data_IF_554795826704
#
_entry.id   IF_554795826704
#
_cell.length_a   1.000
_cell.length_b   1.000
_cell.length_c   1.000
_cell.angle_alpha   90.00
_cell.angle_beta   90.00
_cell.angle_gamma   90.00
#
_symmetry.space_group_name_H-M   'P 1'
#
loop_
_entity.id
_entity.type
_entity.pdbx_description
1 polymer ?
#
# COMPACT_ATOMS: atom_id res chain seq x y z
N UNK A 1 -30.75 -88.04 19.38
CA UNK A 1 -30.41 -87.53 20.73
C UNK A 1 -29.39 -87.33 20.86
N UNK A 2 -29.70 -86.31 21.78
CA UNK A 2 -28.40 -85.16 22.51
C UNK A 2 -27.21 -84.65 21.48
N UNK A 3 -27.13 -82.96 21.44
CA UNK A 3 -25.93 -82.57 21.71
C UNK A 3 -24.41 -83.18 22.18
N UNK A 4 -23.33 -81.74 22.32
CA UNK A 4 -23.32 -80.64 22.30
C UNK A 4 -21.94 -80.81 21.74
N UNK A 5 -21.28 -79.36 21.22
CA UNK A 5 -20.24 -78.51 21.65
C UNK A 5 -20.25 -77.46 20.23
N UNK A 6 -20.72 -75.91 21.52
CA UNK A 6 -20.77 -74.53 20.88
C UNK A 6 -18.98 -74.13 21.23
N UNK A 7 -17.97 -73.67 20.21
CA UNK A 7 -17.11 -73.06 20.99
C UNK A 7 -17.25 -71.97 20.46
N UNK A 8 -17.46 -71.10 21.28
CA UNK A 8 -17.41 -69.75 21.14
C UNK A 8 -16.20 -68.99 20.91
N UNK A 9 -16.05 -68.35 19.82
CA UNK A 9 -14.89 -67.21 19.24
C UNK A 9 -14.96 -66.00 20.02
N UNK A 10 -14.55 -65.48 20.64
CA UNK A 10 -14.55 -64.15 21.06
C UNK A 10 -13.67 -63.42 20.35
N UNK A 11 -14.06 -62.63 19.51
CA UNK A 11 -13.17 -61.48 18.68
C UNK A 11 -13.72 -60.35 19.46
N UNK A 12 -11.99 -60.11 19.78
CA UNK A 12 -11.99 -58.95 20.41
C UNK A 12 -11.88 -57.47 19.36
N UNK A 13 -12.27 -56.93 19.18
CA UNK A 13 -12.52 -55.67 17.82
C UNK A 13 -11.85 -54.55 19.17
N UNK A 14 -10.43 -54.49 18.81
CA UNK A 14 -10.07 -53.34 19.42
C UNK A 14 -10.51 -51.91 18.85
N UNK A 15 -11.11 -51.07 19.60
CA UNK A 15 -11.48 -49.77 19.22
C UNK A 15 -10.23 -48.96 19.07
N UNK A 16 -9.33 -48.87 17.93
CA UNK A 16 -8.31 -47.73 17.93
C UNK A 16 -9.07 -46.18 18.15
N UNK A 17 -9.03 -45.73 19.31
CA UNK A 17 -9.16 -44.33 19.59
C UNK A 17 -8.25 -43.28 18.66
N UNK A 18 -8.45 -42.60 18.04
CA UNK A 18 -7.54 -41.97 17.14
C UNK A 18 -8.11 -41.21 17.91
N UNK A 19 -6.83 -40.28 18.63
CA UNK A 19 -6.40 -39.14 19.35
C UNK A 19 -6.68 -37.97 18.52
N UNK A 20 -7.20 -36.76 18.72
CA UNK A 20 -7.39 -35.82 17.75
C UNK A 20 -5.88 -35.20 18.20
N UNK A 21 -5.06 -34.66 16.72
CA UNK A 21 -3.35 -34.69 16.44
C UNK A 21 -3.92 -33.00 17.03
N UNK A 22 -3.38 -32.96 18.17
CA UNK A 22 -2.65 -31.41 18.80
C UNK A 22 -2.39 -30.85 17.86
N UNK A 23 -2.71 -30.46 17.27
CA UNK A 23 -2.00 -28.96 16.43
C UNK A 23 -1.03 -27.92 17.33
N UNK A 24 0.46 -28.92 16.62
CA UNK A 24 1.56 -28.22 17.93
C UNK A 24 1.47 -26.74 17.01
N UNK A 25 1.30 -26.39 18.08
CA UNK A 25 1.68 -24.68 18.06
C UNK A 25 2.65 -24.41 17.56
N UNK A 26 3.09 -24.14 16.51
CA UNK A 26 4.36 -23.97 15.59
C UNK A 26 4.68 -22.48 16.22
N UNK A 27 6.30 -22.01 17.12
CA UNK A 27 6.23 -21.66 18.04
C UNK A 27 6.69 -20.04 17.41
N UNK A 28 6.54 -18.75 17.92
CA UNK A 28 6.09 -17.68 17.18
C UNK A 28 7.51 -17.25 16.63
N UNK A 29 7.59 -16.93 15.34
CA UNK A 29 9.09 -16.41 15.08
C UNK A 29 9.59 -14.85 15.73
N UNK A 30 10.28 -14.78 16.13
CA UNK A 30 10.46 -13.17 16.40
C UNK A 30 12.07 -12.29 15.95
N UNK A 31 12.09 -11.19 15.29
CA UNK A 31 13.07 -10.39 14.66
C UNK A 31 13.19 -9.47 14.81
N UNK A 32 14.62 -9.18 15.29
CA UNK A 32 14.97 -7.29 15.40
C UNK A 32 14.78 -6.51 14.23
N UNK A 33 13.91 -5.57 14.30
CA UNK A 33 13.71 -4.54 12.96
C UNK A 33 15.19 -3.60 13.06
N UNK A 34 15.78 -3.43 12.34
CA UNK A 34 17.15 -2.22 12.04
C UNK A 34 16.72 -1.23 11.14
N UNK A 35 16.96 0.14 12.05
CA UNK A 35 16.48 1.06 11.09
C UNK A 35 17.37 1.60 10.44
N UNK A 36 17.23 2.19 9.03
CA UNK A 36 17.64 2.69 8.06
C UNK A 36 17.16 3.61 7.17
N UNK A 37 18.01 4.68 7.08
CA UNK A 37 17.81 6.11 6.33
C UNK A 37 17.44 5.66 4.63
N UNK A 38 16.76 5.68 3.84
CA UNK A 38 16.35 5.73 2.53
C UNK A 38 17.03 7.22 1.41
N UNK A 39 17.88 7.57 1.00
CA UNK A 39 18.56 8.34 0.74
C UNK A 39 18.03 8.42 -1.09
N UNK A 40 17.57 7.64 -1.77
CA UNK A 40 17.04 7.50 -2.57
C UNK A 40 15.39 6.82 -2.75
N UNK A 41 14.71 8.04 -2.98
CA UNK A 41 13.21 7.16 -2.76
C UNK A 41 12.81 6.73 -4.07
N UNK A 42 12.79 5.45 -4.02
CA UNK A 42 12.05 4.60 -5.42
C UNK A 42 10.97 3.76 -4.80
N UNK A 43 10.36 4.04 -4.07
CA UNK A 43 9.25 3.10 -3.24
C UNK A 43 7.59 3.96 -3.69
N UNK A 44 7.24 3.03 -3.93
CA UNK A 44 5.09 3.96 -3.73
C UNK A 44 4.54 3.03 -2.39
N UNK A 45 4.65 4.12 -1.71
CA UNK A 45 3.47 4.01 -0.88
C UNK A 45 1.78 3.96 -0.79
N UNK A 46 1.26 3.62 -0.03
CA UNK A 46 -0.49 3.76 -0.66
C UNK A 46 -0.57 4.60 -0.68
N UNK A 47 -0.54 5.35 0.55
CA UNK A 47 -0.99 6.52 1.26
C UNK A 47 0.15 7.30 1.74
N UNK A 48 1.02 7.97 1.03
CA UNK A 48 2.25 8.63 1.45
C UNK A 48 1.79 9.92 2.39
N UNK A 49 1.65 10.13 3.18
CA UNK A 49 1.47 11.43 3.40
C UNK A 49 2.82 12.92 3.20
N UNK A 50 2.67 13.87 2.60
CA UNK A 50 3.33 14.95 3.16
C UNK A 50 2.66 16.13 4.13
N UNK A 51 3.94 16.43 4.94
CA UNK A 51 2.98 17.33 5.87
C UNK A 51 4.13 18.55 5.84
N UNK A 52 3.19 19.98 5.67
CA UNK A 52 3.95 21.50 5.63
C UNK A 52 4.82 21.64 6.92
N UNK A 53 6.07 22.22 6.51
CA UNK A 53 6.78 22.22 8.05
C UNK A 53 6.19 23.66 7.93
N UNK A 54 6.25 24.18 9.59
CA UNK A 54 5.96 25.64 9.90
C UNK A 54 6.98 25.70 10.99
N UNK A 55 6.55 26.51 11.78
CA UNK A 55 7.74 26.34 12.72
C UNK A 55 8.70 24.85 13.49
N UNK A 56 8.27 23.87 13.37
CA UNK A 56 8.39 22.73 14.09
C UNK A 56 8.39 21.49 12.38
N UNK A 57 9.26 20.67 12.62
CA UNK A 57 9.00 19.12 12.15
C UNK A 57 8.37 18.23 13.82
N UNK A 58 6.97 17.66 13.02
CA UNK A 58 6.37 17.11 14.45
C UNK A 58 6.70 15.72 14.67
N UNK A 59 7.78 15.49 15.35
CA UNK A 59 7.96 14.10 15.82
C UNK A 59 8.36 14.51 17.21
N UNK A 60 8.30 13.74 18.02
CA UNK A 60 7.89 14.23 19.41
C UNK A 60 9.40 13.29 19.81
N UNK A 61 9.64 14.05 21.23
CA UNK A 61 10.98 13.40 21.72
C UNK A 61 10.76 14.07 23.28
N UNK A 62 11.40 13.76 24.08
CA UNK A 62 11.76 13.16 25.52
C UNK A 62 10.89 14.75 26.35
N UNK A 63 11.36 16.11 25.23
CA UNK A 63 10.76 17.19 26.22
C UNK A 63 9.80 18.37 25.45
N UNK A 64 10.04 17.86 24.07
CA UNK A 64 9.27 18.87 23.27
C UNK A 64 8.07 18.01 22.13
N UNK A 65 7.22 18.64 21.28
CA UNK A 65 6.39 17.85 20.17
C UNK A 65 7.02 17.68 18.74
N UNK A 66 8.41 18.67 18.80
CA UNK A 66 8.60 18.67 17.11
C UNK A 66 10.27 19.01 17.27
N UNK A 67 10.92 19.15 16.71
CA UNK A 67 12.49 19.81 16.12
C UNK A 67 12.09 20.71 15.70
N UNK A 68 12.45 21.69 16.09
CA UNK A 68 12.39 23.81 15.85
C UNK A 68 13.34 23.58 14.13
N UNK A 69 12.28 24.78 13.18
CA UNK A 69 12.35 25.03 12.26
C UNK A 69 12.74 26.38 11.84
N UNK A 70 13.39 26.73 11.19
CA UNK A 70 13.36 28.78 11.39
C UNK A 70 13.33 28.16 9.21
N UNK A 71 12.10 29.20 8.72
CA UNK A 71 12.00 29.31 7.66
C UNK A 71 12.31 30.53 7.27
N UNK A 72 13.37 30.77 6.09
CA UNK A 72 13.73 32.11 5.66
C UNK A 72 13.43 31.49 4.15
N UNK A 73 12.81 32.84 3.60
CA UNK A 73 12.39 32.59 1.97
C UNK A 73 13.61 31.48 1.07
N UNK A 74 14.58 31.76 1.58
CA UNK A 74 15.60 30.95 0.69
C UNK A 74 16.25 29.65 1.49
N UNK A 75 15.53 29.89 2.47
CA UNK A 75 16.98 28.19 3.38
C UNK A 75 15.97 27.96 4.68
N UNK A 76 15.97 26.22 4.67
CA UNK A 76 15.05 25.78 5.83
C UNK A 76 16.31 25.46 6.58
N UNK A 77 16.15 26.25 8.32
CA UNK A 77 17.03 25.52 9.02
C UNK A 77 16.72 24.54 10.36
N UNK A 78 16.84 23.49 10.78
CA UNK A 78 16.46 22.91 11.16
C UNK A 78 17.49 22.20 12.37
N UNK A 79 16.83 22.06 13.61
CA UNK A 79 17.55 21.68 14.85
C UNK A 79 16.97 19.93 14.67
N UNK A 80 18.80 19.41 14.51
CA UNK A 80 18.35 17.86 14.15
C UNK A 80 19.03 17.24 15.59
N UNK A 81 18.80 17.84 16.90
CA UNK A 81 18.94 16.97 17.83
C UNK A 81 18.39 16.94 19.29
N UNK A 82 17.11 18.04 18.56
CA UNK A 82 16.12 18.53 19.30
C UNK A 82 16.51 19.41 20.49
N UNK A 83 17.82 20.25 20.39
CA UNK A 83 17.81 21.19 21.69
C UNK A 83 17.35 22.23 21.33
N UNK A 84 16.75 22.62 20.54
CA UNK A 84 16.32 24.22 19.91
C UNK A 84 16.55 25.08 19.55
N UNK A 85 17.74 24.63 18.87
CA UNK A 85 18.53 25.44 18.24
C UNK A 85 18.92 24.85 16.62
N UNK A 86 18.47 25.65 15.88
CA UNK A 86 18.78 25.02 14.10
C UNK A 86 20.31 24.64 14.11
N UNK A 87 20.84 23.66 13.55
CA UNK A 87 22.17 23.19 13.21
C UNK A 87 22.72 22.87 11.92
N UNK A 88 21.47 22.77 10.90
CA UNK A 88 21.33 22.09 9.81
C UNK A 88 20.57 22.67 8.69
N UNK A 89 21.34 23.55 7.64
CA UNK A 89 20.77 24.33 6.29
C UNK A 89 20.46 23.21 5.25
N UNK A 90 19.14 22.96 5.04
CA UNK A 90 18.37 22.99 3.32
C UNK A 90 18.35 23.54 2.73
N UNK A 91 18.78 23.81 1.42
CA UNK A 91 19.15 24.96 0.16
C UNK A 91 18.65 23.86 -0.71
N UNK A 92 18.08 24.81 -1.79
CA UNK A 92 17.09 24.70 -3.35
C UNK A 92 15.81 24.11 -3.46
N UNK A 93 15.63 23.24 -3.58
CA UNK A 93 14.36 22.23 -3.97
C UNK A 93 14.00 21.14 -2.96
N UNK A 94 14.76 20.73 -1.94
CA UNK A 94 15.08 19.76 -0.94
C UNK A 94 15.95 19.17 -0.15
N UNK A 95 15.66 18.21 0.34
CA UNK A 95 16.99 17.85 1.27
C UNK A 95 16.70 16.44 2.04
N UNK A 96 17.74 15.36 2.65
CA UNK A 96 17.23 14.40 3.70
C UNK A 96 17.89 15.01 5.01
N UNK A 97 17.22 14.62 5.75
CA UNK A 97 18.09 15.18 7.36
C UNK A 97 17.38 13.80 8.06
N UNK A 98 18.66 13.52 8.93
CA UNK A 98 18.50 12.71 9.86
C UNK A 98 18.20 13.10 11.71
N UNK A 99 16.71 13.53 11.97
CA UNK A 99 16.63 13.89 13.63
C UNK A 99 17.26 13.14 14.71
N UNK A 100 18.01 13.21 15.44
CA UNK A 100 18.29 12.44 16.86
C UNK A 100 17.44 13.18 17.72
N UNK A 101 16.81 12.28 18.54
CA UNK A 101 15.81 12.54 19.99
C UNK A 101 16.27 11.41 20.96
N UNK A 102 15.49 11.56 22.03
CA UNK A 102 15.16 10.23 23.33
C UNK A 102 13.97 10.55 23.23
N UNK A 103 13.53 9.82 23.09
CA UNK A 103 11.71 8.94 23.54
C UNK A 103 10.78 9.77 25.19
N UNK A 104 10.26 9.41 25.33
CA UNK A 104 9.36 9.23 26.79
C UNK A 104 10.51 9.02 28.03
N UNK A 105 10.78 7.26 27.52
CA UNK A 105 11.56 6.67 28.40
C UNK A 105 13.03 7.31 28.11
N UNK A 106 13.44 8.18 27.63
CA UNK A 106 15.16 8.59 27.62
C UNK A 106 15.90 7.58 26.51
N UNK A 107 15.47 7.00 25.58
CA UNK A 107 15.92 6.20 24.80
C UNK A 107 16.03 6.38 23.50
N UNK A 108 17.61 6.57 22.57
CA UNK A 108 17.55 7.38 21.76
C UNK A 108 17.24 6.92 20.24
N UNK A 109 16.64 7.39 19.53
CA UNK A 109 16.00 6.57 18.39
C UNK A 109 16.65 8.18 17.15
N UNK A 110 16.79 7.64 15.74
CA UNK A 110 16.86 7.96 14.58
C UNK A 110 15.56 8.16 13.96
N UNK A 111 15.42 9.48 13.31
CA UNK A 111 14.09 9.76 12.47
C UNK A 111 14.47 10.57 11.12
N UNK A 112 14.76 9.24 10.06
CA UNK A 112 15.13 10.14 9.05
C UNK A 112 14.34 10.98 8.32
N UNK A 113 13.96 12.22 7.86
CA UNK A 113 12.78 12.59 6.96
C UNK A 113 13.49 13.28 5.58
N UNK A 114 12.72 13.29 4.59
CA UNK A 114 13.23 13.69 3.12
C UNK A 114 12.30 15.18 3.14
N UNK A 115 12.44 16.31 2.24
CA UNK A 115 12.24 17.17 2.97
C UNK A 115 12.21 18.20 0.51
N UNK A 116 10.69 18.48 0.34
CA UNK A 116 10.65 19.32 -0.68
C UNK A 116 10.08 20.32 -0.50
N UNK A 117 10.36 21.26 -1.44
CA UNK A 117 9.59 22.74 -1.66
C UNK A 117 8.40 22.64 -2.34
N UNK A 118 6.99 23.01 -1.92
CA UNK A 118 5.96 23.26 -2.53
C UNK A 118 5.29 24.30 -2.57
N UNK A 119 5.58 24.49 -3.53
CA UNK A 119 5.43 25.65 -3.92
C UNK A 119 6.28 27.28 -3.18
N UNK A 120 5.44 27.87 -2.12
CA UNK A 120 6.24 28.69 -1.25
C UNK A 120 6.20 28.11 0.09
N UNK A 121 5.77 26.85 0.38
CA UNK A 121 6.33 25.91 1.88
C UNK A 121 6.97 25.00 1.49
N UNK A 122 7.63 24.82 2.67
CA UNK A 122 8.17 23.47 2.77
C UNK A 122 7.53 21.93 3.19
N UNK A 123 7.78 20.73 2.66
CA UNK A 123 6.73 19.79 2.94
C UNK A 123 7.97 18.42 3.71
N UNK A 124 7.80 17.67 4.54
CA UNK A 124 8.20 17.04 4.51
C UNK A 124 7.65 15.18 4.68
N UNK A 125 8.32 14.63 4.57
CA UNK A 125 7.83 12.96 4.61
C UNK A 125 8.86 11.97 5.50
N UNK A 126 8.59 10.90 5.66
CA UNK A 126 9.44 9.85 6.54
C UNK A 126 10.13 9.56 5.44
N UNK A 127 11.85 9.41 5.53
CA UNK A 127 12.90 8.75 4.26
C UNK A 127 13.54 7.66 5.65
N UNK A 128 13.11 7.42 6.50
CA UNK A 128 13.44 6.05 7.36
C UNK A 128 12.40 4.88 6.88
N UNK A 129 12.97 3.88 7.18
CA UNK A 129 12.47 2.68 7.81
C UNK A 129 12.72 1.45 8.64
N UNK A 130 12.10 0.40 8.90
CA UNK A 130 11.93 -0.49 9.83
C UNK A 130 12.29 -1.85 9.12
N UNK A 131 13.61 -2.48 8.80
CA UNK A 131 13.57 -3.83 7.91
C UNK A 131 14.46 -4.62 8.47
N UNK A 132 14.15 -6.32 8.57
CA UNK A 132 13.99 -7.40 8.65
C UNK A 132 14.24 -8.83 7.92
N UNK A 133 14.70 -9.76 7.76
CA UNK A 133 14.72 -10.99 7.44
C UNK A 133 13.90 -11.92 8.39
N UNK A 134 12.66 -11.84 7.83
CA UNK A 134 12.05 -12.84 9.13
C UNK A 134 11.42 -13.91 7.80
N UNK A 135 11.07 -15.50 8.21
CA UNK A 135 10.75 -16.52 7.46
C UNK A 135 11.24 -16.84 6.02
N UNK A 136 12.23 -16.48 5.79
CA UNK A 136 13.02 -16.28 4.78
C UNK A 136 12.77 -14.98 3.74
N UNK A 137 11.88 -14.40 3.85
CA UNK A 137 11.58 -12.88 3.16
C UNK A 137 12.24 -11.54 3.90
N UNK A 138 12.25 -10.62 3.32
CA UNK A 138 12.31 -9.17 3.59
C UNK A 138 11.32 -8.89 3.77
N UNK A 139 11.41 -8.21 5.23
CA UNK A 139 10.42 -6.94 5.58
C UNK A 139 10.56 -5.83 5.58
N UNK A 140 10.50 -4.75 4.96
CA UNK A 140 9.73 -3.46 5.39
C UNK A 140 9.13 -2.38 5.71
N UNK A 141 9.00 -2.09 7.02
CA UNK A 141 7.98 -1.15 6.99
C UNK A 141 8.25 0.00 7.31
N UNK A 142 7.13 1.29 7.12
CA UNK A 142 7.38 2.49 6.80
C UNK A 142 6.39 3.43 7.74
N UNK A 143 6.93 4.14 8.11
CA UNK A 143 6.06 5.09 9.21
C UNK A 143 5.50 6.33 7.93
N UNK A 144 4.20 6.04 7.27
CA UNK A 144 3.65 6.73 6.10
C UNK A 144 2.87 7.79 6.53
N UNK A 145 2.60 8.46 7.80
CA UNK A 145 1.61 9.44 8.32
C UNK A 145 2.47 10.63 9.10
N UNK A 146 3.74 10.13 9.47
CA UNK A 146 5.39 10.82 9.87
C UNK A 146 4.71 11.35 11.29
N UNK A 147 4.88 10.32 12.28
CA UNK A 147 4.13 10.27 13.76
C UNK A 147 5.65 9.29 14.44
N UNK A 148 6.25 8.63 13.91
CA UNK A 148 7.62 7.61 14.21
C UNK A 148 6.77 6.48 15.57
N UNK A 149 5.22 6.34 14.59
CA UNK A 149 4.82 5.00 15.38
C UNK A 149 4.93 3.62 14.11
N UNK A 150 5.40 2.94 14.61
CA UNK A 150 5.70 2.04 13.28
C UNK A 150 4.90 0.67 13.32
N UNK A 151 3.60 0.74 13.97
CA UNK A 151 2.38 -0.15 14.05
C UNK A 151 1.03 0.14 13.82
N UNK A 152 0.74 0.88 13.17
CA UNK A 152 -0.62 1.40 12.82
C UNK A 152 -1.13 1.00 11.68
N UNK A 153 -1.73 -0.16 11.95
CA UNK A 153 -2.80 -1.28 10.66
C UNK A 153 -3.71 -0.70 9.78
N UNK A 154 -3.46 -0.42 8.68
CA UNK A 154 -4.12 0.38 7.63
C UNK A 154 -3.55 1.32 7.43
N UNK A 155 -2.97 2.32 8.31
CA UNK A 155 -2.10 3.81 8.18
C UNK A 155 -0.20 3.38 7.53
N UNK A 156 0.36 2.46 8.48
CA UNK A 156 1.62 2.63 7.64
C UNK A 156 1.43 1.62 6.74
N UNK A 157 3.46 1.89 6.48
CA UNK A 157 3.49 0.62 4.94
C UNK A 157 4.32 -0.65 5.47
N UNK A 158 3.91 -1.64 4.89
CA UNK A 158 4.71 -2.54 4.61
C UNK A 158 5.00 -3.13 3.62
N UNK A 159 6.33 -3.62 2.73
CA UNK A 159 6.84 -3.98 2.07
C UNK A 159 7.17 -5.95 2.06
N UNK A 160 7.14 -6.71 1.29
CA UNK A 160 7.56 -8.45 1.78
C UNK A 160 8.36 -8.00 0.11
N UNK A 161 9.49 -8.91 0.98
CA UNK A 161 10.37 -9.10 -0.52
C UNK A 161 11.15 -7.46 -1.28
N UNK A 162 11.53 -7.75 -2.76
CA UNK A 162 12.12 -6.60 -3.01
C UNK A 162 11.01 -6.27 -4.54
N UNK A 163 10.19 -5.47 -3.88
CA UNK A 163 9.50 -4.72 -4.81
C UNK A 163 9.23 -2.68 -5.10
N UNK A 164 8.50 -2.67 -6.23
CA UNK A 164 8.75 -1.41 -6.29
C UNK A 164 7.14 -0.70 -5.54
N UNK A 165 6.62 -1.42 -4.61
CA UNK A 165 5.26 -1.39 -4.12
C UNK A 165 5.62 -1.42 -2.48
N UNK A 166 4.70 -0.76 -1.28
CA UNK A 166 4.36 -1.37 -0.45
C UNK A 166 3.06 -0.93 -0.08
N UNK A 167 2.32 -1.92 0.01
CA UNK A 167 1.10 -2.29 0.81
C UNK A 167 1.09 -1.74 2.24
N UNK A 168 -0.28 -1.06 2.72
CA UNK A 168 -0.49 -0.83 3.80
C UNK A 168 -0.08 -2.22 4.33
N UNK A 169 0.41 -1.86 6.17
CA UNK A 169 0.82 -2.60 7.37
C UNK A 169 -0.79 -3.45 7.40
N UNK A 170 -0.57 -4.35 7.83
CA UNK A 170 -1.63 -5.65 7.40
C UNK A 170 -1.33 -6.69 9.12
N UNK A 171 -2.12 -6.89 9.87
CA UNK A 171 -2.67 -7.63 10.81
C UNK A 171 -1.82 -9.38 9.98
N UNK A 172 -2.16 -9.22 8.74
CA UNK A 172 -1.86 -10.61 8.59
C UNK A 172 -0.59 -10.29 6.83
N UNK A 173 0.49 -11.18 7.14
CA UNK A 173 1.41 -11.24 6.18
C UNK A 173 1.85 -12.56 5.33
N UNK A 174 1.89 -12.41 4.20
CA UNK A 174 2.11 -14.18 3.37
C UNK A 174 3.88 -13.50 3.46
N UNK A 175 4.49 -14.91 3.92
CA UNK A 175 5.39 -14.86 3.71
C UNK A 175 5.59 -16.54 2.97
N UNK A 176 6.32 -16.43 1.56
CA UNK A 176 6.55 -17.71 0.84
C UNK A 176 5.50 -18.91 0.82
N UNK A 177 4.33 -18.33 0.75
CA UNK A 177 3.21 -19.12 0.63
C UNK A 177 2.59 -19.29 1.72
N UNK A 178 3.00 -19.11 3.07
CA UNK A 178 2.31 -19.09 4.15
C UNK A 178 1.68 -17.87 4.81
N UNK A 179 0.68 -18.04 5.28
CA UNK A 179 0.01 -16.78 6.27
C UNK A 179 0.18 -16.40 8.18
N UNK A 180 0.74 -15.51 7.80
CA UNK A 180 1.42 -15.17 9.60
C UNK A 180 0.46 -13.94 9.57
N UNK A 181 0.17 -14.12 11.18
CA UNK A 181 -0.39 -12.70 11.42
C UNK A 181 0.55 -11.65 12.24
N UNK A 182 0.82 -10.69 12.87
CA UNK A 182 1.50 -9.70 12.87
C UNK A 182 1.57 -9.16 13.92
N UNK A 183 2.59 -8.79 14.71
CA UNK A 183 2.80 -7.84 15.85
C UNK A 183 3.74 -7.58 15.88
N UNK A 184 3.65 -5.67 16.01
CA UNK A 184 4.94 -4.82 15.85
C UNK A 184 4.52 -3.83 17.31
N UNK A 185 5.53 -3.58 18.00
CA UNK A 185 5.69 -2.53 18.96
C UNK A 185 5.39 -1.26 18.47
N UNK A 186 4.84 -0.04 19.38
CA UNK A 186 5.11 1.06 18.66
C UNK A 186 6.42 1.77 17.86
N UNK A 187 7.62 1.84 18.78
CA UNK A 187 8.97 1.55 18.12
C UNK A 187 9.75 1.42 17.25
N UNK A 188 8.76 0.01 16.59
CA UNK A 188 9.17 -0.69 15.63
C UNK A 188 10.51 -1.51 15.61
N UNK A 189 10.96 -1.55 17.10
CA UNK A 189 12.09 -2.24 17.17
C UNK A 189 12.19 -3.88 16.69
N UNK A 190 10.95 -4.75 16.78
CA UNK A 190 10.99 -5.82 16.59
C UNK A 190 9.86 -6.29 15.53
N UNK A 191 9.54 -7.53 15.22
CA UNK A 191 8.20 -8.23 14.47
C UNK A 191 8.26 -9.31 15.21
N UNK A 192 7.09 -9.38 15.50
CA UNK A 192 6.86 -11.02 15.90
C UNK A 192 5.37 -11.73 14.98
N UNK A 193 5.48 -12.69 14.66
CA UNK A 193 5.02 -13.55 13.40
C UNK A 193 4.51 -14.99 14.06
N UNK A 194 3.28 -14.96 14.03
CA UNK A 194 2.35 -16.40 14.23
C UNK A 194 1.88 -16.85 13.36
N UNK A 195 1.53 -18.13 12.92
CA UNK A 195 1.19 -18.74 11.84
C UNK A 195 -0.57 -18.75 12.11
N UNK A 196 -1.12 -18.09 10.64
CA UNK A 196 -2.26 -17.82 10.44
C UNK A 196 -3.27 -19.16 10.59
N UNK A 197 -4.46 -18.94 11.18
CA UNK A 197 -5.23 -20.35 11.33
C UNK A 197 -6.63 -20.24 11.17
N UNK A 198 -6.67 -18.91 10.62
CA UNK A 198 -8.06 -18.46 9.71
C UNK A 198 -8.11 -19.45 8.38
N UNK A 199 -9.48 -19.61 7.88
CA UNK A 199 -9.50 -19.59 6.27
C UNK A 199 -8.92 -18.77 5.16
N UNK A 200 -8.47 -19.79 4.21
CA UNK A 200 -7.50 -18.76 3.53
C UNK A 200 -7.93 -19.37 1.77
N UNK A 201 -7.88 -18.15 0.92
CA UNK A 201 -8.30 -18.39 -0.65
C UNK A 201 -7.32 -17.92 -0.99
N UNK A 202 -7.23 -17.84 -2.46
CA UNK A 202 -6.13 -17.18 -3.51
C UNK A 202 -6.92 -16.06 -3.90
N UNK A 203 -5.77 -15.04 -3.82
CA UNK A 203 -6.65 -13.31 -4.76
C UNK A 203 -5.59 -13.50 -5.60
N UNK A 204 -6.18 -13.40 -7.35
CA UNK A 204 -5.21 -13.46 -8.37
C UNK A 204 -5.74 -12.26 -9.20
N UNK A 205 -4.94 -11.05 -9.13
CA UNK A 205 -5.70 -9.75 -9.85
C UNK A 205 -4.66 -9.61 -11.36
N UNK A 206 -3.64 -10.44 -11.35
CA UNK A 206 -2.84 -9.94 -12.49
C UNK A 206 -3.21 -10.64 -13.63
N UNK A 207 -3.89 -11.77 -13.45
CA UNK A 207 -4.51 -12.39 -14.77
C UNK A 207 -5.53 -12.24 -15.18
N UNK A 208 -6.44 -11.25 -14.91
CA UNK A 208 -7.57 -10.73 -15.27
C UNK A 208 -7.07 -9.28 -15.15
N UNK A 209 -5.85 -8.44 -15.18
CA UNK A 209 -5.59 -7.09 -15.53
C UNK A 209 -5.33 -6.78 -17.28
N UNK A 210 -6.12 -5.89 -17.63
CA UNK A 210 -6.00 -5.53 -19.15
C UNK A 210 -4.96 -4.34 -19.08
N UNK A 211 -3.70 -4.41 -19.60
CA UNK A 211 -3.39 -2.69 -19.85
C UNK A 211 -1.90 -3.12 -20.96
N UNK A 212 -1.81 -1.96 -21.17
CA UNK A 212 0.06 -1.54 -22.26
C UNK A 212 1.17 -1.24 -21.62
N UNK A 213 1.10 -0.83 -19.98
CA UNK A 213 1.81 -0.75 -19.32
C UNK A 213 1.61 -2.14 -18.09
N UNK A 214 3.27 -1.69 -17.25
CA UNK A 214 3.23 -2.48 -16.08
C UNK A 214 3.11 -2.03 -14.99
N UNK A 215 2.32 -3.13 -14.48
CA UNK A 215 1.17 -3.41 -13.23
C UNK A 215 2.84 -3.04 -12.28
N UNK A 216 3.03 -2.00 -11.85
CA UNK A 216 3.94 -2.12 -10.55
C UNK A 216 3.45 -2.27 -9.29
N UNK A 217 2.60 -1.75 -8.60
CA UNK A 217 2.14 -2.06 -7.82
C UNK A 217 0.15 -2.19 -7.97
N UNK A 218 -0.79 -2.76 -6.98
CA UNK A 218 -1.53 -3.31 -7.01
C UNK A 218 -2.31 -3.59 -5.67
N UNK A 219 -2.68 -2.69 -4.73
CA UNK A 219 -2.46 -3.04 -3.37
C UNK A 219 -4.37 -3.33 -3.07
N UNK A 220 -4.87 -4.13 -2.60
CA UNK A 220 -6.17 -4.70 -2.20
C UNK A 220 -6.25 -4.84 -0.72
N UNK A 221 -6.95 -4.61 -0.02
CA UNK A 221 -7.36 -4.14 1.36
C UNK A 221 -8.62 -5.01 1.31
N UNK A 222 -9.18 -5.36 2.75
CA UNK A 222 -10.09 -6.23 3.05
C UNK A 222 -10.99 -5.00 3.61
N UNK A 223 -12.47 -5.45 3.66
CA UNK A 223 -13.56 -4.24 3.64
C UNK A 223 -13.11 -3.44 5.08
N UNK A 224 -12.81 -4.23 6.16
CA UNK A 224 -12.69 -3.85 7.34
C UNK A 224 -11.26 -2.81 7.54
N UNK A 225 -10.23 -3.20 6.42
CA UNK A 225 -8.90 -2.49 6.39
C UNK A 225 -7.96 -2.58 7.14
N UNK A 226 -8.06 -4.07 7.95
CA UNK A 226 -7.14 -4.49 8.98
C UNK A 226 -5.87 -5.06 8.29
N UNK A 227 -6.43 -6.15 6.96
CA UNK A 227 -5.69 -7.00 6.13
C UNK A 227 -5.70 -5.91 4.69
N UNK A 228 -4.17 -5.82 3.77
CA UNK A 228 -4.13 -5.48 3.23
C UNK A 228 -2.91 -5.87 2.27
N UNK A 229 -2.77 -6.43 0.89
CA UNK A 229 -1.49 -6.92 -0.01
C UNK A 229 -1.31 -6.10 -1.21
N UNK A 230 0.12 -6.00 -1.54
CA UNK A 230 0.68 -5.77 -2.94
C UNK A 230 0.31 -6.89 -4.01
N UNK A 231 -0.62 -6.91 -4.59
CA UNK A 231 -0.53 -8.14 -5.59
C UNK A 231 0.36 -8.21 -7.20
N UNK A 232 0.62 -7.10 -7.32
CA UNK A 232 0.99 -6.91 -8.72
C UNK A 232 2.15 -7.89 -9.29
N UNK A 233 3.33 -8.17 -8.02
CA UNK A 233 4.00 -8.96 -8.73
C UNK A 233 3.67 -10.62 -8.62
N UNK A 234 2.36 -10.91 -8.13
CA UNK A 234 2.08 -12.33 -8.21
C UNK A 234 1.10 -13.05 -9.33
N UNK A 235 1.64 -13.20 -10.14
CA UNK A 235 1.20 -13.91 -11.36
C UNK A 235 0.02 -14.73 -11.11
N UNK A 236 0.18 -16.08 -10.61
CA UNK A 236 -0.30 -16.97 -10.09
C UNK A 236 -1.59 -16.79 -8.98
N UNK A 237 -1.52 -15.27 -8.67
CA UNK A 237 -2.50 -14.98 -7.20
C UNK A 237 -1.19 -15.04 -5.48
N UNK A 238 -1.96 -14.54 -5.04
CA UNK A 238 -1.27 -14.45 -3.88
C UNK A 238 -2.30 -15.62 -2.52
N UNK A 239 -1.72 -15.89 -1.67
CA UNK A 239 -2.47 -16.75 -0.85
C UNK A 239 -3.18 -16.03 0.76
N UNK A 240 -4.33 -15.73 0.43
CA UNK A 240 -4.61 -14.03 1.41
C UNK A 240 -5.75 -15.00 2.82
N UNK A 241 -6.10 -14.29 3.64
CA UNK A 241 -7.29 -14.95 4.53
C UNK A 241 -9.42 -14.20 3.40
N UNK A 242 -9.51 -15.52 3.89
CA UNK A 242 -11.14 -15.30 3.17
C UNK A 242 -11.56 -14.28 3.46
N UNK A 243 -12.27 -13.51 2.79
CA UNK A 243 -13.35 -12.20 3.16
C UNK A 243 -13.33 -11.44 1.88
N UNK A 244 -13.81 -10.35 2.18
CA UNK A 244 -14.36 -8.98 1.22
C UNK A 244 -13.08 -8.37 1.00
N UNK A 245 -12.36 -7.98 -0.23
CA UNK A 245 -11.17 -7.41 -0.96
C UNK A 245 -11.89 -6.59 -2.15
N UNK A 246 -11.25 -5.15 -1.62
CA UNK A 246 -11.54 -4.20 -3.18
C UNK A 246 -9.74 -3.42 -2.99
N UNK A 247 -9.87 -2.97 -4.05
CA UNK A 247 -8.72 -2.12 -4.62
C UNK A 247 -8.64 -0.52 -3.70
N UNK A 248 -7.11 -0.47 -3.11
CA UNK A 248 -6.82 0.46 -2.13
C UNK A 248 -6.35 1.76 -3.35
N UNK A 249 -5.24 0.93 -3.82
CA UNK A 249 -4.06 2.16 -5.11
C UNK A 249 -3.21 0.75 -5.76
N UNK A 250 -3.19 1.60 -6.77
CA UNK A 250 -2.23 0.75 -7.86
C UNK A 250 -1.56 1.78 -8.84
N UNK A 251 -0.33 1.26 -9.63
CA UNK A 251 0.15 2.05 -10.12
C UNK A 251 0.47 1.38 -11.38
N UNK A 252 0.41 1.77 -12.46
CA UNK A 252 0.76 1.58 -13.56
C UNK A 252 1.71 1.90 -14.98
N UNK A 253 2.78 1.93 -15.00
CA UNK A 253 4.04 3.33 -15.91
C UNK A 253 3.88 2.13 -17.10
N UNK A 254 4.61 3.15 -18.29
CA UNK A 254 4.94 2.72 -19.13
C UNK A 254 5.79 3.65 -20.05
N UNK A 255 7.40 3.93 -20.05
CA UNK A 255 8.15 4.35 -20.97
C UNK A 255 8.71 5.41 -19.85
N UNK A 256 8.22 6.86 -19.43
CA UNK A 256 8.53 7.81 -18.95
C UNK A 256 6.93 8.04 -18.50
N UNK A 257 5.77 7.45 -18.59
CA UNK A 257 4.16 7.69 -18.39
C UNK A 257 4.10 7.18 -16.68
N UNK A 258 3.07 7.19 -15.87
CA UNK A 258 2.84 6.59 -14.89
C UNK A 258 1.43 7.47 -14.91
N UNK A 259 0.54 6.57 -14.13
CA UNK A 259 -1.23 6.57 -14.06
C UNK A 259 -0.72 5.55 -12.66
N UNK A 260 -1.87 6.76 -11.49
CA UNK A 260 -2.20 6.04 -10.36
C UNK A 260 -3.71 5.56 -10.61
N UNK A 261 -3.95 4.41 -9.96
CA UNK A 261 -5.15 3.36 -9.93
C UNK A 261 -5.80 4.00 -8.57
N UNK A 262 -6.73 3.97 -8.40
CA UNK A 262 -7.58 4.56 -7.21
C UNK A 262 -9.17 3.45 -7.49
N UNK A 263 -10.02 2.91 -6.37
CA UNK A 263 -10.94 2.17 -6.33
C UNK A 263 -12.00 2.84 -7.32
N UNK A 264 -12.38 4.02 -7.26
CA UNK A 264 -13.10 4.46 -8.43
C UNK A 264 -14.47 3.76 -7.58
N UNK A 265 -15.33 3.50 -8.64
CA UNK A 265 -16.78 2.64 -8.31
C UNK A 265 -16.33 0.82 -8.38
N UNK A 266 -15.47 0.35 -8.02
CA UNK A 266 -14.73 -0.91 -8.39
C UNK A 266 -15.72 -1.56 -7.09
N UNK A 267 -16.13 -2.66 -7.24
CA UNK A 267 -17.33 -2.77 -6.13
C UNK A 267 -15.76 -4.20 -5.28
N UNK A 268 -16.29 -4.17 -4.21
CA UNK A 268 -15.51 -5.08 -3.40
C UNK A 268 -15.80 -6.74 -3.98
N UNK A 269 -15.02 -7.56 -3.69
CA UNK A 269 -14.56 -9.07 -4.32
C UNK A 269 -14.71 -10.33 -3.12
N UNK A 270 -15.29 -11.60 -3.02
CA UNK A 270 -15.13 -12.23 -2.16
C UNK A 270 -14.42 -13.41 -2.49
N UNK A 271 -13.15 -13.52 -1.63
CA UNK A 271 -12.23 -14.59 -1.84
C UNK A 271 -12.59 -15.82 -0.81
N UNK A 272 -12.70 -16.68 -1.73
CA UNK A 272 -13.70 -18.14 -0.62
C UNK A 272 -12.64 -18.83 -0.42
N UNK A 273 -13.01 -19.94 0.55
CA UNK A 273 -12.38 -20.61 1.01
C UNK A 273 -11.62 -21.38 -0.04
N UNK A 274 -10.20 -21.93 -0.10
CA UNK A 274 -9.58 -22.70 -1.34
C UNK A 274 -9.85 -22.93 -2.25
N UNK A 275 -10.39 -21.66 -2.87
CA UNK A 275 -10.82 -20.64 -4.06
C UNK A 275 -9.83 -19.71 -4.81
N UNK A 276 -10.14 -19.93 -6.36
CA UNK A 276 -9.51 -18.76 -7.03
C UNK A 276 -10.08 -17.63 -7.11
N UNK A 277 -10.29 -16.67 -6.38
CA UNK A 277 -10.82 -15.23 -7.08
C UNK A 277 -10.14 -14.52 -7.86
N UNK A 278 -10.11 -14.80 -9.02
CA UNK A 278 -9.53 -13.91 -10.37
C UNK A 278 -10.96 -12.58 -10.25
N UNK A 279 -9.66 -11.43 -10.72
CA UNK A 279 -10.79 -9.93 -10.82
C UNK A 279 -10.22 -9.56 -12.06
N UNK A 280 -11.21 -9.51 -12.92
CA UNK A 280 -11.50 -8.63 -14.33
C UNK A 280 -11.38 -7.04 -14.40
N UNK A 281 -10.01 -6.04 -14.65
CA UNK A 281 -10.25 -4.84 -14.64
C UNK A 281 -9.55 -4.51 -15.37
N UNK A 282 -8.84 -3.84 -15.52
CA UNK A 282 -8.19 -2.41 -16.91
C UNK A 282 -8.72 -2.35 -17.72
N UNK A 283 -8.08 -2.41 -18.96
CA UNK A 283 -9.05 -2.16 -20.02
C UNK A 283 -9.78 -2.88 -20.54
N UNK A 284 -10.81 -2.73 -21.46
CA UNK A 284 -11.08 -0.81 -21.97
C UNK A 284 -11.48 0.09 -21.31
N UNK A 285 -10.72 1.26 -21.07
CA UNK A 285 -10.79 2.62 -20.52
C UNK A 285 -11.96 3.37 -21.66
N UNK A 286 -13.10 3.38 -20.59
CA UNK A 286 -14.14 4.31 -20.24
C UNK A 286 -13.39 5.72 -20.22
N UNK A 287 -13.40 6.98 -20.78
CA UNK A 287 -13.39 8.55 -20.73
C UNK A 287 -14.67 9.52 -20.69
N UNK A 288 -14.83 9.60 -19.56
CA UNK A 288 -15.86 10.63 -19.37
C UNK A 288 -16.27 11.80 -18.82
N UNK A 289 -16.83 12.84 -19.03
CA UNK A 289 -16.91 14.26 -19.08
C UNK A 289 -18.08 15.05 -18.94
N UNK A 290 -18.37 15.71 -18.35
CA UNK A 290 -19.38 16.77 -18.84
C UNK A 290 -19.55 17.61 -19.43
N UNK A 291 -20.03 18.40 -19.93
CA UNK A 291 -20.49 19.95 -21.14
C UNK A 291 -21.32 20.64 -20.54
N UNK A 292 -20.87 21.86 -20.50
CA UNK A 292 -21.90 22.86 -19.51
C UNK A 292 -21.83 23.91 -20.44
N UNK A 293 -23.16 24.50 -20.61
CA UNK A 293 -23.28 25.67 -21.69
C UNK A 293 -22.36 26.90 -20.72
N UNK A 294 -21.45 27.85 -21.19
CA UNK A 294 -20.87 28.38 -21.04
C UNK A 294 -21.95 29.81 -20.81
N UNK A 295 -21.71 30.86 -20.05
CA UNK A 295 -22.42 32.22 -20.12
C UNK A 295 -22.71 32.97 -21.49
N UNK A 296 -21.18 32.39 -22.42
CA UNK A 296 -21.25 33.00 -23.46
C UNK A 296 -22.13 31.61 -24.51
N UNK A 297 -23.06 32.11 -25.09
CA UNK A 297 -24.13 31.33 -26.03
C UNK A 297 -23.41 31.02 -27.09
N UNK A 298 -22.23 30.94 -27.87
CA UNK A 298 -20.83 30.33 -28.64
C UNK A 298 -20.10 29.41 -27.58
N UNK A 299 -20.19 29.19 -26.66
CA UNK A 299 -19.03 28.54 -26.04
C UNK A 299 -19.68 27.10 -25.20
N UNK A 300 -19.12 26.07 -25.30
CA UNK A 300 -19.31 24.97 -24.42
C UNK A 300 -18.28 24.83 -23.45
N UNK A 301 -18.12 24.70 -22.35
CA UNK A 301 -17.32 24.56 -21.51
C UNK A 301 -17.60 23.06 -21.06
N UNK A 302 -15.98 22.21 -21.58
CA UNK A 302 -16.02 20.87 -21.02
C UNK A 302 -15.04 20.58 -19.72
N UNK A 303 -15.56 19.76 -19.23
CA UNK A 303 -14.88 19.27 -17.64
C UNK A 303 -13.42 18.37 -18.21
N UNK A 304 -13.00 18.65 -17.28
CA UNK A 304 -11.69 17.51 -17.32
C UNK A 304 -12.12 16.18 -17.76
N UNK A 305 -11.26 15.54 -18.62
CA UNK A 305 -12.09 13.84 -18.83
C UNK A 305 -11.65 12.75 -17.48
N UNK A 306 -12.30 11.86 -16.91
CA UNK A 306 -11.96 11.38 -16.08
C UNK A 306 -11.89 9.50 -16.63
N UNK A 307 -11.35 8.73 -16.63
CA UNK A 307 -10.53 7.86 -16.63
C UNK A 307 -11.13 6.81 -16.03
N UNK A 308 -12.04 5.57 -16.50
CA UNK A 308 -12.71 3.76 -15.35
C UNK A 308 -12.32 3.26 -16.44
N UNK A 309 -11.38 1.98 -15.25
CA UNK A 309 -11.75 0.51 -16.24
C UNK A 309 -12.62 -0.05 -16.10
N UNK A 310 -12.82 -1.02 -16.51
CA UNK A 310 -13.43 -1.97 -16.29
C UNK A 310 -14.35 -3.14 -15.44
N UNK A 311 -13.86 -2.33 -13.97
CA UNK A 311 -13.84 -3.06 -12.79
C UNK A 311 -14.71 -1.91 -12.26
N UNK A 312 -14.35 -0.35 -13.06
CA UNK A 312 -15.72 0.67 -12.17
C UNK A 312 -13.88 1.66 -11.64
N UNK A 313 -12.82 0.98 -11.61
CA UNK A 313 -11.77 1.54 -10.92
C UNK A 313 -11.12 2.79 -12.05
N UNK A 314 -10.49 3.80 -11.08
CA UNK A 314 -10.47 5.03 -11.26
C UNK A 314 -9.32 5.23 -11.59
N UNK A 315 -8.44 5.68 -12.99
CA UNK A 315 -7.21 6.32 -13.45
C UNK A 315 -6.87 7.63 -13.80
N UNK A 316 -6.15 8.19 -12.74
CA UNK A 316 -5.75 9.34 -12.43
C UNK A 316 -4.24 9.81 -12.13
N UNK A 317 -4.28 10.97 -12.27
CA UNK A 317 -2.27 11.75 -12.50
C UNK A 317 -1.79 11.02 -14.10
N UNK A 318 -2.96 11.44 -14.69
CA UNK A 318 -2.78 11.33 -16.03
C UNK A 318 -3.07 12.51 -16.98
N UNK A 319 -1.63 12.85 -17.93
CA UNK A 319 -1.91 13.62 -18.89
C UNK A 319 -1.49 13.31 -20.21
N UNK A 320 -2.97 12.72 -20.97
CA UNK A 320 -2.67 11.92 -21.69
C UNK A 320 -2.23 13.11 -23.21
N UNK A 321 -0.73 13.60 -23.25
CA UNK A 321 -0.48 14.45 -23.70
C UNK A 321 -0.37 14.13 -25.30
N UNK A 322 0.14 12.75 -25.45
CA UNK A 322 0.55 11.93 -27.20
C UNK A 322 -0.73 11.30 -27.49
N UNK A 323 -0.93 10.69 -26.51
CA UNK A 323 -2.46 9.70 -26.92
C UNK A 323 -3.73 9.69 -26.93
N UNK A 324 -3.98 11.11 -26.29
CA UNK A 324 -5.61 11.17 -26.00
C UNK A 324 -6.50 11.05 -27.14
N UNK A 325 -7.49 10.48 -26.65
CA UNK A 325 -8.65 10.44 -27.98
C UNK A 325 -9.10 11.59 -28.54
N UNK A 326 -9.29 11.90 -30.20
CA UNK A 326 -9.69 12.93 -30.66
C UNK A 326 -11.21 13.35 -30.42
N UNK A 327 -11.96 14.41 -29.99
CA UNK A 327 -12.87 15.02 -29.91
C UNK A 327 -13.19 15.14 -31.07
N UNK A 328 -14.40 14.34 -31.75
CA UNK A 328 -14.98 14.68 -33.35
C UNK A 328 -16.22 15.56 -33.18
N UNK A 329 -16.41 16.46 -33.94
CA UNK A 329 -17.94 16.99 -33.68
C UNK A 329 -18.33 17.14 -35.23
N UNK A 330 -19.55 16.72 -35.36
CA UNK A 330 -19.87 16.07 -36.44
C UNK A 330 -21.59 17.70 -36.60
N UNK A 331 -22.01 17.73 -38.21
CA UNK A 331 -23.06 18.44 -38.04
C UNK A 331 -23.86 16.92 -38.31
N UNK A 332 -25.68 17.47 -38.22
CA UNK A 332 -27.02 16.25 -38.49
C UNK A 332 -26.83 15.74 -39.13
N UNK A 333 -25.83 16.49 -40.59
CA UNK A 333 -25.42 15.41 -41.94
C UNK A 333 -24.27 14.27 -42.07
N UNK A 334 -23.79 14.00 -40.62
CA UNK A 334 -22.23 13.20 -40.17
C UNK A 334 -21.15 13.91 -40.81
N UNK A 335 -21.25 15.61 -41.25
CA UNK A 335 -19.83 15.97 -41.71
C UNK A 335 -19.58 16.14 -40.71
N UNK A 336 -18.25 16.27 -40.61
CA UNK A 336 -17.00 16.74 -39.29
C UNK A 336 -16.83 18.05 -39.60
N UNK A 337 -17.35 18.81 -38.66
CA UNK A 337 -16.86 20.55 -38.44
C UNK A 337 -15.95 20.69 -37.46
N UNK A 338 -15.75 20.14 -36.89
CA UNK A 338 -14.22 20.41 -36.00
C UNK A 338 -13.57 19.24 -35.13
N UNK A 339 -12.40 18.86 -35.19
CA UNK A 339 -11.52 17.79 -34.23
C UNK A 339 -10.81 18.46 -33.42
N UNK A 340 -10.54 17.82 -32.14
CA UNK A 340 -9.43 18.48 -31.26
C UNK A 340 -9.11 17.17 -30.32
N UNK A 341 -8.27 17.42 -29.18
CA UNK A 341 -7.95 16.31 -28.48
C UNK A 341 -7.87 16.98 -27.24
N UNK A 342 -8.01 16.19 -26.09
CA UNK A 342 -8.12 16.78 -24.57
C UNK A 342 -6.69 17.55 -24.01
N UNK A 343 -5.95 17.33 -24.91
CA UNK A 343 -4.24 17.98 -24.40
C UNK A 343 -4.22 18.82 -25.49
N UNK A 344 -4.07 20.03 -25.16
CA UNK A 344 -2.90 20.68 -25.56
C UNK A 344 -2.96 22.17 -24.71
N UNK A 345 -2.24 22.25 -23.62
CA UNK A 345 -1.25 23.25 -23.33
C UNK A 345 0.06 23.20 -23.15
#
# INVERSE_FOLDING_TARGET
>A
MLSPLFRTLLATLALFVVAPASHGQEEALVENLRYKSIKEWNIRLAKEMWEEIGDEISIPHQNATGFVVRNTPNTLSIDTDGNGNPDKDIKGLGGLVLLRGKDENGERFDYAVRIRKSGESWDFASSGVRTCKIAGENITIFDTNNNNIWNEIGVDGMMVGKTKGASLLSSVVNLKGVLYTVAIPENGESIQVNRFSGDTGTLSVRSGYESKGTLETAIFKSQYGEIAFDLAQHKDGLIVPVGDYRLEAGFVSKRNEGVSIRKGKMRAFPVTKSGVTAIEWGGPLVMEFDCNPSDNEEEVIVSIPRFKGKAGEAYVNFTPNDISPSILVKDQKGRKIWSGKFCMT
#
